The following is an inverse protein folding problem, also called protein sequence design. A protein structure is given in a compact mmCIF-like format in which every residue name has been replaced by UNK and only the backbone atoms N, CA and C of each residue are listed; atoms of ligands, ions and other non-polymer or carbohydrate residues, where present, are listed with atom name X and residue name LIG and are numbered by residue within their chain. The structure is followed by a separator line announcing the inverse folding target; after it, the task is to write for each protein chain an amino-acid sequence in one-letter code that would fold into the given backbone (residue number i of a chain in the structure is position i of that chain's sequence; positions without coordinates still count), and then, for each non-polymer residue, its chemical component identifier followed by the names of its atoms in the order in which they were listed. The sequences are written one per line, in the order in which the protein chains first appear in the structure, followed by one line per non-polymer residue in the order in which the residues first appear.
data_IF_457721900156
#
_entry.id   IF_457721900156
#
_cell.length_a   1.000
_cell.length_b   1.000
_cell.length_c   1.000
_cell.angle_alpha   90.00
_cell.angle_beta   90.00
_cell.angle_gamma   90.00
#
_symmetry.space_group_name_H-M   'P 1'
#
loop_
_entity.id
_entity.type
_entity.pdbx_description
1 polymer ?
#
# COMPACT_ATOMS: atom_id res chain seq x y z
N UNK A 1 -8.14 6.23 6.00
CA UNK A 1 -6.95 5.73 5.83
C UNK A 1 -6.27 4.91 7.23
N UNK A 2 -6.54 3.64 7.66
CA UNK A 2 -6.02 3.11 9.22
C UNK A 2 -4.90 2.44 9.16
N UNK A 3 -4.28 3.21 9.58
CA UNK A 3 -3.08 2.49 10.06
C UNK A 3 -3.11 2.04 11.31
N UNK A 4 -3.20 0.73 11.29
CA UNK A 4 -3.20 0.03 12.44
C UNK A 4 -2.16 -0.67 12.94
N UNK A 5 -1.51 0.24 13.99
CA UNK A 5 -0.31 0.04 15.03
C UNK A 5 0.61 -1.37 14.86
N UNK A 6 1.64 -1.47 14.46
CA UNK A 6 3.21 -1.96 14.33
C UNK A 6 3.47 -2.26 15.43
N UNK A 7 3.05 -2.27 17.06
CA UNK A 7 3.66 -2.37 18.34
C UNK A 7 5.41 -2.79 18.07
N UNK A 8 6.38 -2.42 18.78
CA UNK A 8 7.50 -2.55 18.56
C UNK A 8 8.29 -3.60 19.49
N UNK A 9 8.64 -4.86 18.78
CA UNK A 9 9.78 -5.80 19.90
C UNK A 9 9.73 -7.27 18.73
N UNK A 10 10.65 -7.59 18.22
CA UNK A 10 11.92 -8.73 18.92
C UNK A 10 12.82 -8.58 17.97
N UNK A 11 14.02 -8.19 18.87
CA UNK A 11 15.62 -7.97 18.05
C UNK A 11 15.87 -9.71 18.77
N UNK A 12 17.55 -10.17 18.35
CA UNK A 12 17.70 -11.29 17.92
C UNK A 12 17.53 -11.84 17.14
N UNK A 13 19.01 -12.74 16.33
CA UNK A 13 20.62 -12.36 16.30
C UNK A 13 20.87 -12.79 15.48
N UNK A 14 22.33 -12.33 15.17
CA UNK A 14 23.09 -12.67 14.38
C UNK A 14 23.50 -13.94 14.28
N UNK A 15 23.67 -14.83 13.16
CA UNK A 15 25.25 -15.75 12.89
C UNK A 15 25.28 -15.78 11.46
N UNK A 16 26.58 -15.62 10.96
CA UNK A 16 27.29 -15.40 10.18
C UNK A 16 27.96 -16.57 9.62
N UNK A 17 28.15 -17.18 8.41
CA UNK A 17 28.96 -18.04 7.33
C UNK A 17 28.54 -18.02 6.26
N UNK A 18 29.74 -17.72 5.35
CA UNK A 18 30.06 -17.61 3.75
C UNK A 18 29.51 -19.01 3.63
N UNK A 19 29.34 -19.41 2.10
CA UNK A 19 29.95 -19.60 1.01
C UNK A 19 29.33 -19.79 -0.11
N UNK A 20 30.06 -18.93 -1.26
CA UNK A 20 29.94 -19.13 -2.75
C UNK A 20 29.07 -20.44 -3.57
N UNK A 21 28.44 -20.01 -4.42
CA UNK A 21 28.34 -20.18 -5.99
C UNK A 21 27.89 -19.40 -7.06
N UNK A 22 27.89 -19.02 -8.29
CA UNK A 22 27.27 -18.26 -9.18
C UNK A 22 26.09 -18.98 -10.23
N UNK A 23 25.06 -18.56 -10.56
CA UNK A 23 24.81 -18.23 -12.25
C UNK A 23 23.61 -17.21 -12.24
N UNK A 24 23.93 -16.40 -13.39
CA UNK A 24 23.05 -15.70 -14.32
C UNK A 24 22.30 -14.60 -13.43
N UNK A 25 23.03 -13.77 -12.95
CA UNK A 25 22.79 -12.25 -13.03
C UNK A 25 22.19 -11.24 -14.17
N UNK A 26 20.97 -10.81 -13.88
CA UNK A 26 20.43 -9.92 -14.59
C UNK A 26 20.81 -8.73 -14.42
N UNK A 27 21.67 -7.69 -14.35
CA UNK A 27 22.30 -6.88 -13.43
C UNK A 27 21.02 -5.86 -12.86
N UNK A 28 21.19 -5.61 -11.71
CA UNK A 28 20.21 -4.64 -10.59
C UNK A 28 21.27 -3.91 -10.60
N UNK A 29 20.97 -2.35 -11.04
CA UNK A 29 21.31 -1.31 -11.20
C UNK A 29 21.56 -0.89 -10.11
N UNK A 30 23.02 -0.76 -9.20
CA UNK A 30 23.39 0.17 -7.85
C UNK A 30 22.62 1.28 -7.83
N UNK A 31 22.32 1.17 -6.73
CA UNK A 31 22.07 2.60 -5.88
C UNK A 31 23.16 3.60 -5.81
N UNK A 32 23.88 3.60 -6.93
CA UNK A 32 24.89 4.99 -6.36
C UNK A 32 25.60 5.73 -7.25
N UNK A 33 25.69 7.04 -6.43
CA UNK A 33 26.34 8.42 -7.03
C UNK A 33 25.57 9.14 -8.31
N UNK A 34 25.13 10.19 -7.49
CA UNK A 34 25.06 11.66 -8.33
C UNK A 34 26.66 11.88 -8.83
N UNK A 35 26.57 12.34 -10.24
CA UNK A 35 27.85 12.62 -10.56
C UNK A 35 28.08 14.07 -9.34
N UNK A 36 29.21 14.00 -9.08
CA UNK A 36 29.90 15.01 -8.40
C UNK A 36 30.59 16.09 -9.70
N UNK A 37 29.10 16.88 -9.75
CA UNK A 37 29.66 18.16 -10.47
C UNK A 37 29.58 19.06 -9.47
N UNK A 38 30.83 19.03 -8.98
CA UNK A 38 31.37 20.32 -7.97
C UNK A 38 31.19 21.81 -8.85
N UNK A 39 30.10 22.39 -9.15
CA UNK A 39 29.91 23.63 -9.60
C UNK A 39 30.27 24.79 -8.04
N UNK A 40 31.51 25.39 -8.28
CA UNK A 40 32.13 26.03 -7.36
C UNK A 40 31.27 27.08 -6.76
N UNK A 41 30.44 27.42 -6.16
CA UNK A 41 29.48 28.36 -5.50
C UNK A 41 30.71 29.48 -4.82
N UNK A 42 31.33 30.62 -5.30
CA UNK A 42 31.41 31.64 -4.53
C UNK A 42 30.66 31.99 -3.53
N UNK A 43 31.44 32.36 -2.52
CA UNK A 43 30.35 32.69 -1.36
C UNK A 43 29.90 34.48 -1.57
N UNK A 44 29.41 34.72 -2.24
CA UNK A 44 29.22 36.18 -2.23
C UNK A 44 27.89 36.93 -1.03
N UNK A 45 29.00 37.65 -0.51
CA UNK A 45 27.76 38.02 1.12
C UNK A 45 27.22 39.18 0.35
N UNK A 46 25.76 39.02 0.33
CA UNK A 46 24.60 39.87 0.09
C UNK A 46 23.76 39.21 0.55
N UNK A 47 22.99 40.60 1.04
CA UNK A 47 22.14 40.93 1.90
C UNK A 47 20.67 40.32 2.18
N UNK A 48 19.94 39.15 2.58
CA UNK A 48 18.79 38.30 2.75
C UNK A 48 18.07 39.56 2.20
N UNK A 49 17.48 39.41 1.31
CA UNK A 49 15.86 39.83 0.41
C UNK A 49 15.48 38.90 -0.10
N UNK A 50 14.11 38.60 0.53
CA UNK A 50 12.88 37.34 0.12
C UNK A 50 12.84 36.90 -1.36
N UNK A 51 13.14 35.95 -1.59
CA UNK A 51 13.24 35.09 -2.58
C UNK A 51 12.15 33.94 -1.63
N UNK A 52 10.79 34.32 -2.30
CA UNK A 52 9.80 33.02 -2.60
C UNK A 52 10.25 32.31 -3.08
N UNK A 53 10.92 31.22 -3.03
CA UNK A 53 11.03 29.59 -3.38
C UNK A 53 9.29 28.89 -3.70
N UNK A 54 8.95 29.17 -5.14
CA UNK A 54 7.62 28.31 -5.94
C UNK A 54 8.01 27.45 -6.35
N UNK A 55 7.72 26.58 -6.09
CA UNK A 55 7.78 24.94 -6.51
C UNK A 55 6.39 24.94 -7.57
N UNK A 56 6.91 24.23 -9.01
CA UNK A 56 5.46 24.26 -9.70
C UNK A 56 5.48 22.22 -9.69
N UNK A 57 3.79 22.02 -9.45
CA UNK A 57 3.26 20.67 -9.57
C UNK A 57 2.51 20.44 -10.53
N UNK A 58 2.57 19.73 -11.81
CA UNK A 58 1.08 19.62 -12.38
C UNK A 58 0.68 20.91 -13.14
N UNK A 59 1.64 21.73 -13.22
CA UNK A 59 1.44 23.46 -14.51
C UNK A 59 1.22 24.06 -12.70
N UNK A 60 0.87 24.07 -11.81
CA UNK A 60 0.28 24.52 -10.47
C UNK A 60 1.29 25.07 -9.93
N UNK A 61 1.63 26.25 -9.37
CA UNK A 61 2.90 27.06 -8.44
C UNK A 61 2.27 27.27 -6.59
N UNK A 62 2.58 26.34 -6.19
CA UNK A 62 2.72 25.99 -4.89
C UNK A 62 3.48 26.58 -4.09
N UNK A 63 3.62 27.61 -3.04
CA UNK A 63 4.37 28.21 -2.10
C UNK A 63 4.13 27.29 -0.55
N UNK A 64 5.28 26.69 -0.01
CA UNK A 64 5.11 26.12 0.88
C UNK A 64 4.73 27.17 2.37
N UNK A 65 5.46 28.21 2.14
CA UNK A 65 5.15 29.12 3.38
C UNK A 65 4.20 30.15 2.68
N UNK A 66 3.18 30.47 3.88
CA UNK A 66 1.78 31.46 3.77
C UNK A 66 3.05 33.28 3.62
N UNK A 67 2.87 33.30 2.62
CA UNK A 67 3.35 34.94 2.69
C UNK A 67 2.78 35.86 3.92
N UNK A 68 3.25 36.68 4.76
CA UNK A 68 2.62 37.43 5.60
C UNK A 68 2.03 38.63 5.18
N UNK A 69 0.32 39.11 5.04
CA UNK A 69 -0.14 39.62 4.39
C UNK A 69 0.90 41.15 4.37
N UNK A 70 1.55 41.95 3.50
CA UNK A 70 2.08 43.47 4.02
C UNK A 70 0.89 44.22 3.06
N UNK A 71 0.86 44.70 3.74
CA UNK A 71 -0.49 45.97 2.69
C UNK A 71 0.09 46.42 1.38
N UNK A 72 -0.45 46.20 0.32
CA UNK A 72 -1.04 47.19 -0.89
C UNK A 72 -0.78 46.25 -2.23
N UNK A 73 -1.75 46.30 -2.80
CA UNK A 73 -2.01 46.16 -4.13
C UNK A 73 -1.64 45.01 -4.93
N UNK A 74 -2.82 43.65 -5.01
CA UNK A 74 -2.88 42.50 -5.28
C UNK A 74 -2.65 42.14 -6.42
N UNK A 75 -1.63 41.58 -7.35
CA UNK A 75 -1.65 41.13 -8.85
C UNK A 75 -2.45 40.03 -9.34
N UNK A 76 -2.85 40.45 -10.44
CA UNK A 76 -4.23 39.79 -12.05
C UNK A 76 -3.85 38.28 -11.81
N UNK A 77 -4.66 37.46 -11.38
CA UNK A 77 -5.49 36.23 -11.32
C UNK A 77 -4.94 35.93 -12.90
N UNK A 78 -4.25 34.96 -13.31
CA UNK A 78 -4.34 34.61 -14.80
C UNK A 78 -5.33 33.22 -14.58
N UNK A 79 -6.04 33.46 -15.85
CA UNK A 79 -7.04 32.29 -16.26
C UNK A 79 -7.24 30.96 -16.27
N UNK A 80 -7.70 30.13 -15.59
CA UNK A 80 -8.14 28.76 -15.56
C UNK A 80 -9.19 28.20 -16.28
N UNK A 81 -9.24 27.42 -16.92
CA UNK A 81 -10.56 25.96 -17.43
C UNK A 81 -12.16 26.69 -17.51
N UNK A 82 -12.55 26.48 -18.34
CA UNK A 82 -13.61 27.11 -18.69
C UNK A 82 -14.63 25.49 -18.52
N UNK A 83 -16.10 26.10 -17.82
CA UNK A 83 -17.24 25.44 -18.04
C UNK A 83 -17.62 24.51 -16.91
N UNK A 84 -18.35 25.32 -15.80
CA UNK A 84 -20.14 24.97 -15.26
C UNK A 84 -20.90 25.98 -15.41
N UNK A 85 -21.94 26.84 -15.87
CA UNK A 85 -22.58 27.82 -15.69
C UNK A 85 -23.88 28.04 -14.48
N UNK A 86 -23.14 28.34 -13.62
CA UNK A 86 -24.20 28.86 -12.44
C UNK A 86 -24.71 30.46 -12.69
N UNK A 87 -25.87 30.68 -12.56
CA UNK A 87 -27.39 31.52 -12.65
C UNK A 87 -26.49 33.45 -12.81
N UNK A 88 -25.41 33.24 -11.83
CA UNK A 88 -24.69 34.67 -11.42
C UNK A 88 -23.53 35.12 -12.39
N UNK A 89 -23.42 34.55 -13.72
CA UNK A 89 -22.54 34.82 -14.50
C UNK A 89 -20.54 35.18 -14.05
N UNK A 90 -20.80 34.75 -12.71
CA UNK A 90 -19.12 34.64 -12.18
C UNK A 90 -18.74 33.27 -12.56
N UNK A 91 -18.08 32.54 -13.43
CA UNK A 91 -17.58 31.34 -13.79
C UNK A 91 -15.96 30.95 -12.91
N UNK A 92 -16.33 31.24 -11.65
CA UNK A 92 -15.34 31.25 -10.70
C UNK A 92 -15.74 29.99 -9.56
N UNK A 93 -14.61 28.83 -9.45
CA UNK A 93 -14.92 28.08 -8.61
C UNK A 93 -13.93 28.50 -6.74
N UNK A 94 -15.17 29.16 -6.04
CA UNK A 94 -14.75 29.63 -4.58
C UNK A 94 -14.53 28.44 -4.05
N UNK A 95 -13.35 27.24 -3.81
CA UNK A 95 -13.38 26.26 -3.25
C UNK A 95 -12.02 26.19 -2.79
N UNK A 96 -11.04 26.86 -3.26
CA UNK A 96 -9.83 27.06 -2.92
C UNK A 96 -9.31 28.05 -1.37
N UNK A 97 -10.02 28.88 -1.51
CA UNK A 97 -10.01 29.54 -0.21
C UNK A 97 -10.61 28.33 0.94
N UNK A 98 -11.65 28.22 0.79
CA UNK A 98 -12.64 27.25 1.91
C UNK A 98 -11.34 26.03 2.04
N UNK A 99 -11.06 25.42 1.21
CA UNK A 99 -10.38 24.34 1.56
C UNK A 99 -9.23 24.65 2.59
N UNK A 100 -8.53 25.82 2.02
CA UNK A 100 -7.29 26.10 2.32
C UNK A 100 -7.84 26.53 4.54
N UNK A 101 -8.91 27.48 4.48
CA UNK A 101 -9.10 27.44 5.52
C UNK A 101 -9.45 26.18 7.06
N UNK A 102 -10.03 25.20 5.73
CA UNK A 102 -10.84 24.50 6.39
C UNK A 102 -9.34 23.24 7.22
N UNK A 103 -8.38 23.41 6.59
CA UNK A 103 -7.39 22.43 7.00
C UNK A 103 -6.81 23.15 8.10
N UNK A 104 -5.97 24.89 7.43
CA UNK A 104 -5.55 25.47 9.09
C UNK A 104 -6.24 27.31 8.31
N UNK A 105 -6.69 28.00 9.55
CA UNK A 105 -6.71 27.37 10.97
C UNK A 105 -7.73 26.23 11.05
N UNK A 106 -8.82 25.90 10.81
CA UNK A 106 -10.15 25.19 11.51
C UNK A 106 -9.99 24.01 11.58
N UNK A 107 -8.86 23.39 11.29
CA UNK A 107 -8.81 22.05 11.90
C UNK A 107 -7.39 21.75 12.47
N UNK A 108 -6.16 21.92 12.00
CA UNK A 108 -5.20 21.39 11.71
C UNK A 108 -4.61 22.96 12.58
N UNK A 109 -3.23 22.36 13.10
CA UNK A 109 -2.17 23.24 13.77
C UNK A 109 -0.46 23.30 12.84
N UNK A 110 0.26 23.09 13.17
CA UNK A 110 1.39 23.20 11.63
C UNK A 110 1.55 21.93 10.70
N UNK A 111 2.23 22.90 9.82
CA UNK A 111 2.62 21.45 8.86
C UNK A 111 3.66 20.84 9.33
N UNK A 112 3.44 19.40 9.13
CA UNK A 112 4.78 18.37 9.02
C UNK A 112 5.06 18.20 7.60
N UNK A 113 6.26 19.39 7.65
CA UNK A 113 7.25 19.31 6.74
C UNK A 113 7.94 18.31 6.32
N UNK A 114 8.39 17.64 7.18
CA UNK A 114 9.02 15.94 6.89
C UNK A 114 8.33 15.08 6.08
N UNK A 115 7.13 15.01 6.16
CA UNK A 115 6.25 14.46 5.63
C UNK A 115 5.62 14.69 3.97
N UNK A 116 5.76 16.22 4.14
CA UNK A 116 5.52 16.76 2.91
C UNK A 116 6.81 16.74 1.87
N UNK A 117 7.94 17.42 2.35
CA UNK A 117 8.94 16.26 1.61
C UNK A 117 9.21 15.11 0.82
N UNK A 118 8.81 14.05 1.94
CA UNK A 118 8.96 12.56 1.92
C UNK A 118 7.71 12.02 0.56
N UNK A 119 6.30 13.01 0.81
CA UNK A 119 5.76 13.14 -0.40
C UNK A 119 5.94 13.67 -1.69
N UNK A 120 6.88 14.59 -1.55
CA UNK A 120 7.46 15.34 -2.95
C UNK A 120 7.97 13.96 -3.68
N UNK A 121 9.21 13.40 -2.89
CA UNK A 121 10.07 12.06 -3.24
C UNK A 121 9.28 11.45 -3.70
N UNK A 122 8.28 10.94 -3.45
CA UNK A 122 7.33 9.87 -3.54
C UNK A 122 6.51 9.78 -4.91
N UNK A 123 6.18 11.18 -5.50
CA UNK A 123 5.36 11.97 -6.67
C UNK A 123 6.51 11.69 -7.19
N UNK A 124 7.76 11.92 -7.57
CA UNK A 124 8.69 12.25 -8.06
C UNK A 124 8.77 10.68 -8.79
N UNK A 125 9.10 9.33 -7.89
CA UNK A 125 8.89 8.40 -8.22
C UNK A 125 7.78 7.93 -9.01
N UNK A 126 6.56 8.23 -8.67
CA UNK A 126 5.23 7.87 -9.28
C UNK A 126 5.17 8.24 -10.70
N UNK A 127 5.79 9.50 -11.38
CA UNK A 127 6.09 10.22 -12.59
C UNK A 127 7.27 9.28 -13.35
N UNK A 128 7.85 8.55 -12.83
CA UNK A 128 8.77 7.19 -14.04
C UNK A 128 8.15 5.97 -14.81
N UNK A 129 8.47 6.43 -15.58
CA UNK A 129 8.14 5.24 -16.24
C UNK A 129 7.90 3.76 -15.56
N UNK A 130 9.02 3.31 -15.24
CA UNK A 130 9.04 1.86 -14.11
C UNK A 130 7.83 2.23 -13.54
N UNK A 131 7.50 3.08 -12.72
CA UNK A 131 6.32 3.00 -11.81
C UNK A 131 5.10 2.84 -12.56
N UNK A 132 5.13 3.15 -13.36
CA UNK A 132 3.67 2.93 -14.33
C UNK A 132 3.80 1.08 -14.95
N UNK A 133 5.38 1.07 -15.79
CA UNK A 133 5.21 -0.66 -16.02
C UNK A 133 4.98 -1.44 -14.57
N UNK A 134 5.39 -0.95 -13.16
CA UNK A 134 4.93 -1.32 -11.97
C UNK A 134 3.34 -1.55 -11.50
N UNK A 135 2.53 -0.40 -12.05
CA UNK A 135 1.39 -0.50 -11.70
C UNK A 135 0.96 -1.48 -12.77
N UNK A 136 1.37 -1.65 -13.87
CA UNK A 136 0.29 -2.77 -14.57
C UNK A 136 0.72 -4.07 -14.49
N UNK A 137 1.77 -4.24 -13.87
CA UNK A 137 1.99 -5.73 -13.18
C UNK A 137 1.53 -6.16 -11.99
N UNK A 138 1.02 -5.02 -11.06
CA UNK A 138 0.04 -4.92 -9.90
C UNK A 138 -1.31 -5.55 -10.64
N UNK A 139 -2.05 -4.83 -11.59
CA UNK A 139 -2.88 -5.57 -11.83
C UNK A 139 -2.89 -6.92 -12.81
N UNK A 140 -1.76 -7.26 -13.29
CA UNK A 140 -1.38 -8.54 -14.11
C UNK A 140 -2.00 -9.83 -13.34
N UNK A 141 -1.10 -9.28 -12.06
CA UNK A 141 -0.86 -10.65 -10.33
C UNK A 141 -2.50 -10.33 -9.91
N UNK A 142 -3.09 -9.00 -9.96
CA UNK A 142 -4.65 -9.19 -8.93
C UNK A 142 -5.53 -9.88 -10.26
N UNK A 143 -5.14 -9.98 -11.46
CA UNK A 143 -6.16 -10.34 -12.40
C UNK A 143 -5.35 -12.31 -12.40
N UNK A 144 -4.26 -12.25 -12.52
CA UNK A 144 -3.99 -14.10 -12.12
C UNK A 144 -3.95 -14.88 -11.01
N UNK A 145 -4.30 -13.86 -9.87
CA UNK A 145 -4.42 -14.18 -8.14
C UNK A 145 -6.05 -14.68 -8.96
N UNK A 146 -7.17 -13.69 -9.00
CA UNK A 146 -8.44 -13.69 -9.11
C UNK A 146 -8.46 -15.20 -9.96
N UNK A 147 -8.16 -15.16 -11.23
CA UNK A 147 -8.23 -16.43 -12.19
C UNK A 147 -7.62 -17.87 -11.65
N UNK A 148 -6.94 -17.34 -10.59
CA UNK A 148 -6.35 -18.63 -9.77
C UNK A 148 -7.12 -19.08 -8.57
N UNK A 149 -7.79 -18.20 -8.15
CA UNK A 149 -9.01 -18.25 -7.26
C UNK A 149 -10.21 -19.18 -8.01
N UNK A 150 -10.47 -18.47 -8.73
CA UNK A 150 -11.62 -18.80 -9.47
C UNK A 150 -11.88 -19.98 -10.66
N UNK A 151 -10.55 -21.14 -10.71
CA UNK A 151 -10.07 -22.12 -11.27
C UNK A 151 -10.30 -23.04 -10.28
N UNK A 152 -9.97 -22.90 -9.10
CA UNK A 152 -10.49 -23.53 -7.68
C UNK A 152 -11.35 -23.42 -7.20
N UNK A 153 -12.49 -22.60 -7.53
CA UNK A 153 -14.28 -22.72 -7.39
C UNK A 153 -14.12 -21.82 -5.71
N UNK A 154 -13.63 -21.19 -5.75
CA UNK A 154 -13.75 -19.89 -4.75
C UNK A 154 -14.44 -18.88 -5.42
N UNK A 155 -15.07 -18.35 -4.19
CA UNK A 155 -15.91 -16.96 -4.82
C UNK A 155 -15.60 -16.10 -4.92
N UNK A 156 -15.65 -15.26 -5.55
CA UNK A 156 -15.04 -13.54 -5.51
C UNK A 156 -16.12 -12.86 -5.23
N UNK A 157 -16.60 -11.56 -5.10
CA UNK A 157 -17.06 -10.72 -5.16
C UNK A 157 -17.08 -10.45 -6.45
N UNK A 158 -18.31 -9.80 -7.54
CA UNK A 158 -17.99 -9.37 -9.04
C UNK A 158 -16.88 -10.53 -9.48
N UNK A 159 -16.63 -12.27 -9.26
CA UNK A 159 -16.06 -12.80 -9.89
C UNK A 159 -14.65 -12.39 -10.55
N UNK A 160 -14.23 -11.27 -10.15
CA UNK A 160 -12.95 -11.08 -10.85
C UNK A 160 -12.41 -9.77 -9.76
N UNK A 161 -11.54 -8.78 -10.84
CA UNK A 161 -10.73 -7.68 -10.54
C UNK A 161 -10.66 -6.75 -11.72
N UNK A 162 -10.82 -5.78 -11.52
CA UNK A 162 -9.92 -4.83 -12.22
C UNK A 162 -8.69 -3.74 -11.91
N UNK A 163 -8.85 -3.72 -10.85
CA UNK A 163 -7.21 -3.00 -9.81
C UNK A 163 -6.70 -3.97 -9.52
N UNK A 164 -5.85 -3.57 -7.86
CA UNK A 164 -5.71 -4.30 -7.30
C UNK A 164 -5.97 -4.87 -6.22
N UNK A 165 -6.85 -5.18 -5.95
CA UNK A 165 -7.26 -5.83 -5.09
C UNK A 165 -8.45 -6.85 -5.54
N UNK A 166 -8.80 -7.99 -4.99
CA UNK A 166 -10.06 -9.04 -4.62
C UNK A 166 -10.54 -8.85 -3.21
N UNK A 167 -12.23 -9.20 -3.65
CA UNK A 167 -12.73 -9.62 -2.57
C UNK A 167 -13.44 -11.05 -2.38
N UNK A 168 -12.45 -12.10 -2.04
CA UNK A 168 -12.86 -13.58 -1.19
C UNK A 168 -13.74 -13.71 -0.46
N UNK A 169 -14.88 -14.09 -0.96
CA UNK A 169 -16.55 -14.36 -0.29
C UNK A 169 -15.79 -16.30 0.24
N UNK A 170 -15.85 -16.08 1.63
CA UNK A 170 -15.57 -17.45 2.25
C UNK A 170 -17.04 -18.15 3.02
N UNK A 171 -17.96 -17.24 2.97
CA UNK A 171 -19.73 -17.65 3.52
C UNK A 171 -19.93 -18.78 2.24
N UNK A 172 -19.47 -19.45 1.39
CA UNK A 172 -19.66 -19.99 0.08
C UNK A 172 -18.96 -21.64 0.83
N UNK A 173 -17.94 -21.36 1.73
CA UNK A 173 -17.48 -22.35 2.13
C UNK A 173 -17.58 -22.70 3.38
N UNK A 174 -18.44 -21.81 4.47
CA UNK A 174 -19.45 -21.80 5.54
C UNK A 174 -17.74 -21.32 6.68
N UNK A 175 -17.36 -20.67 5.86
CA UNK A 175 -15.96 -19.81 7.32
C UNK A 175 -16.48 -18.20 7.56
N UNK A 176 -15.57 -18.17 9.13
CA UNK A 176 -15.65 -16.44 8.99
C UNK A 176 -14.55 -16.31 8.44
N UNK A 177 -14.86 -14.74 8.01
CA UNK A 177 -13.21 -13.79 7.66
C UNK A 177 -12.10 -13.74 9.08
N UNK A 178 -12.91 -13.91 10.40
CA UNK A 178 -11.91 -14.07 11.57
C UNK A 178 -11.95 -15.18 11.53
N UNK A 179 -12.40 -16.34 11.81
CA UNK A 179 -11.42 -17.49 11.78
C UNK A 179 -10.41 -17.19 10.95
N UNK A 180 -10.75 -17.24 9.59
CA UNK A 180 -9.72 -17.34 8.50
C UNK A 180 -8.65 -16.46 8.55
N UNK A 181 -8.59 -15.15 8.89
CA UNK A 181 -7.59 -14.85 9.15
C UNK A 181 -6.21 -14.39 10.06
N UNK A 182 -6.73 -15.28 11.12
CA UNK A 182 -6.48 -15.65 12.40
C UNK A 182 -5.48 -16.92 12.06
N UNK A 183 -5.92 -17.93 11.14
CA UNK A 183 -5.17 -18.95 10.58
C UNK A 183 -3.77 -18.45 9.69
N UNK A 184 -4.57 -17.41 8.81
CA UNK A 184 -3.57 -16.73 8.09
C UNK A 184 -2.48 -16.50 8.85
N UNK A 185 -2.68 -15.45 10.08
CA UNK A 185 -1.49 -14.74 10.49
C UNK A 185 -0.67 -16.05 11.22
N UNK A 186 -1.06 -16.46 11.72
CA UNK A 186 -0.70 -17.83 12.22
C UNK A 186 0.49 -18.84 11.07
N UNK A 187 0.01 -18.17 9.81
CA UNK A 187 0.61 -19.15 8.38
C UNK A 187 1.95 -18.18 7.95
N UNK A 188 1.97 -17.09 8.77
CA UNK A 188 2.48 -15.85 8.12
C UNK A 188 1.98 -15.19 6.92
N UNK A 189 1.10 -15.29 6.87
CA UNK A 189 0.08 -14.63 5.69
C UNK A 189 -0.75 -13.20 6.30
N UNK A 190 -0.18 -12.64 5.47
CA UNK A 190 -0.81 -11.00 6.07
C UNK A 190 -2.27 -10.76 5.19
N UNK A 191 -3.64 -11.08 5.71
CA UNK A 191 -4.96 -9.91 4.98
C UNK A 191 -5.72 -9.68 5.59
N UNK A 192 -6.79 -9.21 5.19
CA UNK A 192 -7.79 -8.45 6.08
C UNK A 192 -9.53 -9.22 5.89
N UNK A 193 -9.86 -9.30 7.32
CA UNK A 193 -11.30 -9.51 7.15
C UNK A 193 -11.86 -8.45 6.41
N UNK A 194 -13.13 -8.63 5.67
CA UNK A 194 -13.41 -7.41 5.18
C UNK A 194 -15.32 -7.84 4.88
N UNK A 195 -16.30 -6.99 5.34
CA UNK A 195 -17.68 -7.38 5.14
C UNK A 195 -18.16 -7.72 3.72
N UNK A 196 -18.98 -7.87 3.27
CA UNK A 196 -19.48 -8.40 2.09
C UNK A 196 -21.31 -8.43 1.92
N UNK A 197 -21.38 -8.11 0.42
CA UNK A 197 -22.66 -8.05 0.93
C UNK A 197 -23.44 -9.03 1.19
N UNK A 198 -24.90 -9.02 2.65
CA UNK A 198 -25.52 -9.70 2.85
C UNK A 198 -24.71 -10.31 4.30
N UNK A 199 -23.74 -9.61 4.74
CA UNK A 199 -23.19 -9.87 6.10
C UNK A 199 -23.97 -8.96 7.07
N UNK A 200 -25.01 -9.78 8.15
CA UNK A 200 -25.96 -9.51 9.13
C UNK A 200 -25.00 -9.02 10.35
N UNK A 201 -24.47 -7.34 10.28
CA UNK A 201 -24.17 -6.66 11.65
C UNK A 201 -23.19 -7.03 12.27
N UNK A 202 -21.75 -7.06 11.05
CA UNK A 202 -20.15 -6.37 11.48
C UNK A 202 -19.80 -7.51 12.16
N UNK A 203 -19.89 -8.26 13.35
CA UNK A 203 -19.36 -8.96 14.09
C UNK A 203 -18.14 -9.52 13.98
N UNK A 204 -18.89 -10.44 12.73
CA UNK A 204 -18.09 -12.17 12.16
C UNK A 204 -17.95 -11.69 10.50
N UNK A 205 -17.14 -10.36 9.77
CA UNK A 205 -17.62 -10.61 8.13
C UNK A 205 -17.17 -11.91 7.42
N UNK A 206 -18.12 -12.06 6.41
CA UNK A 206 -17.94 -13.20 5.95
C UNK A 206 -16.91 -13.26 4.39
N UNK A 207 -16.08 -12.54 4.79
CA UNK A 207 -15.08 -12.74 3.00
C UNK A 207 -13.93 -11.76 3.79
N UNK A 208 -12.78 -11.89 3.00
CA UNK A 208 -11.26 -11.11 3.09
C UNK A 208 -10.93 -10.41 1.90
N UNK A 209 -10.21 -9.43 1.72
CA UNK A 209 -9.01 -8.41 1.19
C UNK A 209 -8.16 -8.98 0.90
N UNK A 210 -7.60 -9.11 -0.76
CA UNK A 210 -6.28 -9.31 -0.32
C UNK A 210 -6.19 -8.66 -1.65
N UNK A 211 -4.51 -7.89 -2.04
CA UNK A 211 -4.63 -7.01 -2.21
C UNK A 211 -2.70 -7.63 -3.31
N UNK A 212 -2.36 -7.32 -4.34
CA UNK A 212 -1.06 -7.77 -4.71
C UNK A 212 -0.04 -6.44 -4.99
N UNK A 213 -0.36 -5.00 -4.94
CA UNK A 213 0.97 -4.71 -4.72
C UNK A 213 2.00 -4.55 -3.57
N UNK A 214 1.94 -4.75 -2.75
CA UNK A 214 3.08 -5.24 -1.29
C UNK A 214 3.90 -6.24 -1.77
N UNK A 215 3.38 -7.39 -2.28
CA UNK A 215 4.37 -8.64 -3.05
C UNK A 215 4.90 -7.79 -4.06
N UNK A 216 3.94 -7.39 -4.92
CA UNK A 216 4.90 -6.93 -6.51
C UNK A 216 5.76 -6.12 -6.33
N UNK A 217 5.96 -4.75 -5.41
CA UNK A 217 6.91 -4.15 -5.35
C UNK A 217 8.00 -5.10 -4.71
N UNK A 218 8.34 -6.38 -4.32
CA UNK A 218 9.21 -7.57 -3.89
C UNK A 218 9.71 -7.81 -4.60
N UNK A 219 9.07 -7.65 -6.22
CA UNK A 219 9.56 -8.89 -7.53
C UNK A 219 8.60 -9.48 -7.78
N UNK A 220 7.53 -9.88 -6.99
CA UNK A 220 6.20 -11.09 -7.54
C UNK A 220 5.58 -11.15 -9.00
N UNK A 221 5.76 -11.41 -9.28
CA UNK A 221 4.58 -11.92 -10.88
C UNK A 221 3.84 -13.03 -10.89
N UNK A 222 2.64 -12.91 -11.91
CA UNK A 222 1.91 -13.78 -12.03
C UNK A 222 2.06 -15.36 -12.08
N UNK A 223 2.75 -16.09 -12.06
CA UNK A 223 3.48 -16.89 -11.88
C UNK A 223 3.66 -17.17 -9.99
N UNK A 224 3.95 -16.53 -8.82
CA UNK A 224 4.11 -16.40 -7.92
C UNK A 224 3.27 -16.10 -7.54
N UNK A 225 1.83 -15.21 -8.01
CA UNK A 225 0.28 -15.57 -7.35
C UNK A 225 -0.24 -16.81 -7.37
N UNK A 226 -0.13 -17.20 -8.48
CA UNK A 226 -0.46 -18.99 -8.85
C UNK A 226 -0.31 -19.42 -7.61
N UNK A 227 1.29 -19.46 -7.18
CA UNK A 227 1.52 -20.55 -5.72
C UNK A 227 0.92 -19.58 -4.74
N UNK A 228 0.69 -18.16 -4.38
CA UNK A 228 0.36 -17.74 -3.28
C UNK A 228 -1.34 -18.02 -3.24
N UNK A 229 -2.02 -18.20 -4.43
CA UNK A 229 -3.31 -18.97 -4.53
C UNK A 229 -3.49 -19.96 -3.61
N UNK A 230 -2.37 -20.98 -4.30
CA UNK A 230 -2.00 -22.09 -3.25
C UNK A 230 -2.02 -22.30 -2.15
N UNK A 231 -1.01 -21.55 -1.08
CA UNK A 231 -1.31 -21.16 0.45
C UNK A 231 -2.04 -20.50 0.79
N UNK A 232 -3.23 -19.76 0.34
CA UNK A 232 -4.11 -19.11 0.20
C UNK A 232 -5.74 -20.05 0.33
N UNK A 233 -5.81 -21.16 -0.40
CA UNK A 233 -6.63 -22.12 -0.39
C UNK A 233 -6.05 -23.71 0.67
N UNK A 234 -4.72 -23.76 1.31
CA UNK A 234 -4.12 -24.36 2.15
C UNK A 234 -4.98 -23.88 3.14
N UNK A 235 -4.81 -22.78 3.66
CA UNK A 235 -4.86 -22.03 4.88
C UNK A 235 -6.60 -22.01 5.29
N UNK A 236 -7.16 -22.41 4.02
CA UNK A 236 -8.95 -22.25 4.31
C UNK A 236 -9.05 -23.81 4.21
N UNK A 237 -8.56 -24.65 3.88
CA UNK A 237 -8.43 -26.19 4.62
C UNK A 237 -8.79 -26.13 5.76
N UNK A 238 -7.46 -25.64 6.05
CA UNK A 238 -6.97 -26.08 7.58
C UNK A 238 -8.14 -25.46 8.59
N UNK A 239 -8.73 -24.27 7.77
CA UNK A 239 -9.30 -23.28 9.12
C UNK A 239 -10.80 -24.03 8.52
N UNK A 240 -10.99 -25.06 7.95
CA UNK A 240 -12.30 -25.70 7.77
C UNK A 240 -11.92 -27.08 8.83
N UNK A 241 -10.74 -27.53 8.76
CA UNK A 241 -10.33 -28.56 9.70
C UNK A 241 -10.31 -28.34 11.01
N UNK A 242 -10.32 -27.17 11.76
CA UNK A 242 -10.24 -26.55 13.00
C UNK A 242 -11.47 -26.01 13.19
N UNK A 243 -12.03 -25.56 12.32
CA UNK A 243 -13.88 -25.21 12.82
C UNK A 243 -14.97 -26.49 12.55
N UNK A 244 -14.18 -27.25 12.52
CA UNK A 244 -14.92 -28.88 12.32
C UNK A 244 -14.92 -29.42 13.78
N UNK A 245 -13.80 -29.35 14.54
CA UNK A 245 -12.67 -29.83 15.38
C UNK A 245 -13.83 -29.22 16.51
N UNK A 246 -13.06 -27.98 16.28
CA UNK A 246 -13.48 -27.31 17.39
C UNK A 246 -14.57 -25.85 17.73
N UNK A 247 -15.41 -26.08 16.47
CA UNK A 247 -16.56 -25.26 16.55
C UNK A 247 -16.18 -23.67 16.08
N UNK A 248 -17.17 -23.13 15.66
CA UNK A 248 -17.11 -21.44 15.08
C UNK A 248 -16.73 -20.43 15.74
N UNK A 249 -17.16 -20.73 17.41
CA UNK A 249 -17.02 -20.03 18.08
C UNK A 249 -15.55 -19.43 18.69
N UNK A 250 -15.05 -18.47 18.50
CA UNK A 250 -13.56 -17.71 18.32
C UNK A 250 -12.66 -18.40 19.30
N UNK A 251 -13.28 -18.12 20.70
CA UNK A 251 -13.02 -18.96 22.19
C UNK A 251 -12.67 -20.29 21.95
N UNK A 252 -12.91 -21.02 21.25
CA UNK A 252 -12.83 -22.76 21.38
C UNK A 252 -12.10 -23.03 19.69
N UNK A 253 -12.62 -22.29 18.82
CA UNK A 253 -11.03 -22.25 17.60
C UNK A 253 -10.18 -22.05 17.80
N UNK A 254 -9.61 -20.98 18.74
CA UNK A 254 -7.98 -20.32 19.09
C UNK A 254 -7.37 -21.81 19.62
N UNK A 255 -8.06 -22.76 19.94
CA UNK A 255 -7.25 -24.02 20.92
C UNK A 255 -6.92 -24.73 19.99
N UNK A 256 -7.62 -24.94 18.84
CA UNK A 256 -6.60 -25.71 17.63
C UNK A 256 -5.91 -25.23 17.02
N UNK A 257 -5.97 -23.99 17.03
CA UNK A 257 -4.44 -23.05 16.33
C UNK A 257 -3.03 -23.53 17.06
N UNK A 258 -3.19 -23.96 18.48
CA UNK A 258 -1.42 -24.12 19.10
C UNK A 258 -1.44 -25.49 18.52
N UNK A 259 -0.01 -26.04 18.52
CA UNK A 259 0.36 -27.13 18.10
C UNK A 259 -0.07 -27.68 16.60
N UNK A 260 -0.66 -26.93 16.01
CA UNK A 260 -1.10 -27.65 14.78
C UNK A 260 -0.04 -28.22 13.71
N UNK A 261 0.45 -29.26 13.16
CA UNK A 261 1.02 -29.49 12.51
C UNK A 261 1.44 -28.58 11.17
N UNK A 262 -0.25 -28.53 10.74
CA UNK A 262 -0.92 -27.91 9.48
C UNK A 262 0.04 -26.53 8.87
N UNK A 263 -0.18 -26.31 10.40
CA UNK A 263 0.04 -24.50 10.15
C UNK A 263 1.33 -24.02 9.99
N UNK A 264 2.12 -25.20 10.90
CA UNK A 264 3.59 -25.05 11.00
C UNK A 264 3.86 -25.75 10.03
N UNK A 265 3.57 -26.34 9.21
CA UNK A 265 3.92 -26.51 7.73
C UNK A 265 3.99 -25.67 6.28
N UNK A 266 2.60 -25.14 6.65
CA UNK A 266 1.98 -24.08 5.83
C UNK A 266 3.58 -23.00 5.93
N UNK A 267 2.98 -22.28 7.44
CA UNK A 267 4.22 -21.09 7.31
C UNK A 267 5.49 -21.48 7.11
N UNK A 268 6.30 -22.43 6.83
CA UNK A 268 7.77 -22.61 6.81
C UNK A 268 7.32 -22.71 4.56
N UNK A 269 6.58 -23.14 4.59
CA UNK A 269 6.13 -22.68 3.18
C UNK A 269 6.24 -21.20 2.81
N UNK A 270 5.70 -20.79 3.48
CA UNK A 270 5.24 -19.30 3.03
C UNK A 270 6.03 -18.41 3.26
N UNK A 271 7.26 -18.95 4.65
CA UNK A 271 8.26 -17.71 4.73
C UNK A 271 9.29 -18.37 3.77
N UNK A 272 10.12 -20.12 3.24
CA UNK A 272 10.90 -20.27 2.81
C UNK A 272 10.37 -19.49 0.89
N UNK A 273 9.08 -19.15 0.50
CA UNK A 273 8.70 -18.76 -0.76
C UNK A 273 9.22 -17.00 -0.28
N UNK A 274 8.56 -16.77 0.45
CA UNK A 274 9.03 -14.81 0.92
C UNK A 274 10.33 -14.62 1.15
N UNK A 275 11.31 -15.31 1.73
CA UNK A 275 12.67 -15.42 1.83
C UNK A 275 13.78 -14.97 -0.07
N UNK A 276 12.79 -16.03 -0.60
CA UNK A 276 13.06 -15.71 -2.29
C UNK A 276 13.62 -14.37 -3.26
N UNK A 277 12.64 -13.57 -2.28
CA UNK A 277 12.63 -11.99 -3.07
C UNK A 277 13.37 -10.79 -2.22
N UNK A 278 13.38 -10.02 -2.97
CA UNK A 278 14.13 -8.49 -2.12
C UNK A 278 13.60 -8.04 -1.13
N UNK A 279 13.69 -7.04 -0.27
CA UNK A 279 12.87 -6.31 0.79
C UNK A 279 12.87 -4.99 0.26
N UNK A 280 12.49 -4.12 -0.15
CA UNK A 280 12.62 -2.34 -0.60
C UNK A 280 12.85 -1.80 0.88
N UNK A 281 13.38 -0.98 1.01
CA UNK A 281 13.82 0.21 2.15
C UNK A 281 14.91 0.05 3.56
N UNK A 282 15.24 -1.42 3.35
CA UNK A 282 16.38 -1.81 4.34
C UNK A 282 17.31 -2.82 3.25
N UNK A 283 18.96 -2.23 3.63
CA UNK A 283 20.09 -3.29 3.14
C UNK A 283 20.53 -4.54 4.25
#
# INVERSE_FOLDING_TARGET
MVYTEAQPGLFLGFNSHHNTASSNSVQSVPLQLLDQNEEKIRAESGDDRDGDEKFNLLGHSICPKRTRDGSGKGPKLRKQGMYHTDADGSNHYDFEEKINFAVFPSLQGGPHNNHIAALAIALKQVATPEYKAYMQQVKKNAQALANALLRRKCRLVTGGTDNHLLLWDLTAVGLTGKNYEKVCEMCHITLNKTAIFGDNGAFSPGGVRIGTPAMTTRGCVESDFETIADFLLRAAQITVCIQREYGKFQKDFIKGLHNNKDIVELRNRVETFAYQFEMPGYD
#
